data_IF_825548774861
#
_entry.id   IF_825548774861
#
_cell.length_a   1.000
_cell.length_b   1.000
_cell.length_c   1.000
_cell.angle_alpha   90.00
_cell.angle_beta   90.00
_cell.angle_gamma   90.00
#
_symmetry.space_group_name_H-M   'P 1'
#
loop_
_entity.id
_entity.type
_entity.pdbx_description
1 polymer ?
#
# COMPACT_ATOMS: atom_id res chain seq x y z
N UNK A 1 10.28 -6.96 -3.80
CA UNK A 1 10.28 -8.36 -2.97
C UNK A 1 9.09 -8.57 -2.43
N UNK A 2 8.84 -9.95 -2.36
CA UNK A 2 7.54 -10.65 -1.61
C UNK A 2 8.71 -10.87 0.30
N UNK A 3 8.17 -10.20 0.80
CA UNK A 3 8.59 -11.04 2.12
C UNK A 3 7.93 -12.69 2.34
N UNK A 4 8.68 -13.60 2.18
CA UNK A 4 8.17 -15.12 2.73
C UNK A 4 7.81 -15.22 4.02
N UNK A 5 7.44 -14.64 4.58
CA UNK A 5 6.27 -15.40 5.86
C UNK A 5 6.12 -16.94 5.53
N UNK A 6 5.91 -17.64 6.29
CA UNK A 6 5.51 -18.71 6.44
C UNK A 6 3.82 -18.44 6.11
N UNK A 7 3.47 -18.72 5.30
CA UNK A 7 1.58 -18.46 4.85
C UNK A 7 0.88 -19.48 5.36
N UNK A 8 -0.47 -19.77 5.24
CA UNK A 8 -1.01 -20.54 5.60
C UNK A 8 -1.71 -21.48 4.13
N UNK A 9 -1.79 -22.74 3.56
CA UNK A 9 -2.64 -22.76 2.56
C UNK A 9 -3.49 -21.69 2.10
N UNK A 10 -4.65 -21.65 2.95
CA UNK A 10 -5.69 -20.63 2.67
C UNK A 10 -5.21 -19.06 2.10
N UNK A 11 -4.14 -18.99 2.76
CA UNK A 11 -3.40 -17.69 2.63
C UNK A 11 -2.63 -17.69 1.38
N UNK A 12 -1.88 -18.97 0.61
CA UNK A 12 -1.23 -19.39 -0.61
C UNK A 12 -2.57 -18.84 -1.68
N UNK A 13 -3.50 -19.44 -1.57
CA UNK A 13 -4.37 -19.45 -2.29
C UNK A 13 -4.85 -18.27 -2.39
N UNK A 14 -5.17 -17.27 -2.00
CA UNK A 14 -5.54 -15.84 -1.98
C UNK A 14 -4.08 -15.26 -2.78
N UNK A 15 -2.91 -15.52 -2.41
CA UNK A 15 -1.77 -15.33 -2.83
C UNK A 15 -1.72 -15.29 -4.40
N UNK A 16 -2.55 -16.03 -4.80
CA UNK A 16 -2.23 -16.00 -6.22
C UNK A 16 -2.90 -15.02 -7.16
N UNK A 17 -3.79 -14.42 -6.73
CA UNK A 17 -4.39 -13.00 -7.22
C UNK A 17 -3.62 -11.93 -6.36
N UNK A 18 -3.25 -11.71 -5.54
CA UNK A 18 -2.83 -10.35 -5.03
C UNK A 18 -1.14 -10.91 -5.53
N UNK A 19 -0.53 -11.86 -6.03
CA UNK A 19 0.61 -11.88 -7.10
C UNK A 19 0.42 -11.05 -8.31
N UNK A 20 -0.51 -12.03 -9.27
CA UNK A 20 -1.03 -11.24 -10.27
C UNK A 20 -1.01 -9.48 -10.16
N UNK A 21 -1.81 -9.06 -9.37
CA UNK A 21 -2.52 -7.54 -8.93
C UNK A 21 -0.66 -6.77 -8.63
N UNK A 22 -0.30 -7.56 -8.01
CA UNK A 22 1.30 -7.04 -7.41
C UNK A 22 2.06 -6.79 -8.56
N UNK A 23 2.12 -8.09 -9.47
CA UNK A 23 2.99 -8.12 -10.65
C UNK A 23 2.12 -6.75 -11.93
N UNK A 24 1.15 -6.95 -12.21
CA UNK A 24 0.77 -5.60 -12.49
C UNK A 24 1.85 -4.16 -12.60
N UNK A 25 1.64 -4.10 -10.97
CA UNK A 25 2.34 -2.69 -11.09
C UNK A 25 4.02 -2.82 -11.21
N UNK A 26 4.65 -3.91 -10.99
CA UNK A 26 6.03 -3.98 -11.33
C UNK A 26 5.77 -3.88 -13.00
N UNK A 27 5.46 -5.07 -13.53
CA UNK A 27 5.70 -4.40 -14.74
C UNK A 27 5.31 -3.13 -15.83
N UNK A 28 4.11 -2.55 -15.45
CA UNK A 28 3.80 -1.57 -16.00
C UNK A 28 4.48 -0.26 -15.50
N UNK A 29 5.26 -0.21 -14.37
CA UNK A 29 6.58 0.63 -14.29
C UNK A 29 7.80 0.25 -13.56
N UNK A 30 8.77 -0.23 -14.77
CA UNK A 30 9.54 -1.17 -14.89
C UNK A 30 11.20 0.45 -14.01
N UNK A 31 10.57 1.35 -14.13
CA UNK A 31 12.03 2.23 -12.67
C UNK A 31 11.13 2.19 -11.72
N UNK A 32 10.14 1.89 -10.95
CA UNK A 32 9.93 1.98 -10.09
C UNK A 32 10.43 1.03 -8.82
N UNK A 33 10.68 1.12 -8.03
CA UNK A 33 11.08 0.08 -6.72
C UNK A 33 9.41 -0.41 -6.07
N UNK A 34 9.29 -1.73 -6.35
CA UNK A 34 7.74 -2.18 -5.79
C UNK A 34 8.46 -2.90 -4.82
N UNK A 35 7.64 -2.18 -3.11
CA UNK A 35 7.88 -2.48 -1.75
C UNK A 35 6.25 -2.79 -1.41
N UNK A 36 6.68 -4.31 -1.06
CA UNK A 36 5.65 -5.36 -0.24
C UNK A 36 5.50 -4.61 1.47
N UNK A 37 4.36 -4.49 2.32
CA UNK A 37 4.45 -4.31 3.69
C UNK A 37 3.54 -5.11 4.30
N UNK A 38 3.67 -6.14 5.02
CA UNK A 38 2.97 -6.90 5.79
C UNK A 38 2.51 -6.14 6.82
N UNK A 39 1.50 -6.52 8.46
CA UNK A 39 1.83 -6.17 9.10
C UNK A 39 3.06 -5.47 10.00
N UNK A 40 3.73 -7.01 9.96
CA UNK A 40 5.11 -6.94 10.61
C UNK A 40 6.08 -5.55 10.23
N UNK A 41 6.23 -5.65 8.99
CA UNK A 41 6.89 -4.81 8.61
C UNK A 41 6.78 -2.92 8.51
N UNK A 42 4.94 -2.76 9.01
CA UNK A 42 4.41 -1.53 9.01
C UNK A 42 4.98 -1.05 10.45
N UNK A 43 4.53 -2.07 11.74
CA UNK A 43 5.09 -1.67 12.91
C UNK A 43 6.64 -1.63 12.77
N UNK A 44 7.83 -2.35 12.38
CA UNK A 44 8.80 -2.34 12.45
C UNK A 44 9.05 -0.51 11.60
N UNK A 45 8.83 -0.39 10.44
CA UNK A 45 8.40 1.03 9.61
C UNK A 45 7.94 2.25 10.57
N UNK A 46 7.04 1.90 11.50
CA UNK A 46 6.72 2.75 12.17
C UNK A 46 7.53 3.27 13.38
N UNK A 47 8.04 1.87 14.17
CA UNK A 47 8.68 2.21 15.45
C UNK A 47 10.01 3.02 15.08
N UNK A 48 10.71 2.84 13.80
CA UNK A 48 11.82 3.52 13.54
C UNK A 48 11.39 4.46 13.46
N UNK A 49 10.44 5.05 12.83
CA UNK A 49 10.98 6.81 11.81
C UNK A 49 9.94 7.24 12.29
N UNK A 50 8.85 7.00 13.58
CA UNK A 50 7.77 7.98 14.13
C UNK A 50 7.80 7.86 15.81
N UNK A 51 7.17 8.35 16.04
CA UNK A 51 6.98 8.32 17.44
C UNK A 51 6.30 7.64 18.28
N UNK A 52 6.31 7.55 19.87
CA UNK A 52 5.92 6.20 20.09
C UNK A 52 4.23 6.33 19.76
N UNK A 53 3.57 7.47 19.84
CA UNK A 53 2.46 7.70 19.50
C UNK A 53 1.25 7.43 18.81
N UNK A 54 2.18 7.35 17.27
CA UNK A 54 1.95 6.86 16.16
C UNK A 54 1.82 5.38 16.30
N UNK A 55 2.81 4.53 16.94
CA UNK A 55 2.92 2.97 17.13
C UNK A 55 1.60 2.74 17.78
N UNK A 56 1.52 3.59 19.03
CA UNK A 56 0.31 3.21 19.54
C UNK A 56 -1.39 3.19 19.01
N UNK A 57 -1.19 4.50 18.12
CA UNK A 57 -2.08 4.63 17.50
C UNK A 57 -2.54 3.65 16.51
N UNK A 58 -1.03 3.47 15.80
CA UNK A 58 -1.91 2.30 14.73
C UNK A 58 -1.94 1.09 15.58
N UNK A 59 -1.44 0.16 16.63
CA UNK A 59 -1.58 -0.87 17.50
C UNK A 59 -2.81 -1.00 17.46
N UNK A 60 -3.86 0.00 18.19
CA UNK A 60 -4.99 0.19 18.45
C UNK A 60 -6.21 0.40 17.46
N UNK A 61 -5.79 0.48 16.51
CA UNK A 61 -6.99 0.41 15.33
C UNK A 61 -7.43 -0.67 15.02
N UNK A 62 -8.66 -0.69 15.32
CA UNK A 62 -9.33 -2.33 14.45
C UNK A 62 -10.54 -1.58 13.85
N UNK A 63 -11.25 -2.22 12.62
CA UNK A 63 -10.42 -3.12 12.07
C UNK A 63 -9.21 -2.77 11.53
N UNK A 64 -8.20 -3.75 10.75
CA UNK A 64 -6.76 -3.43 9.70
C UNK A 64 -7.12 -2.22 8.56
N UNK A 65 -8.54 -2.44 7.92
CA UNK A 65 -8.48 -0.96 6.90
C UNK A 65 -8.06 0.50 7.66
N UNK A 66 -8.33 0.81 8.91
CA UNK A 66 -7.79 1.57 9.55
C UNK A 66 -6.10 2.11 10.05
N UNK A 67 -5.78 0.50 10.21
CA UNK A 67 -4.23 0.71 10.05
C UNK A 67 -3.71 0.83 8.45
N UNK A 68 -4.31 0.71 7.44
CA UNK A 68 -3.52 0.69 6.54
C UNK A 68 -4.07 2.07 5.98
N UNK A 69 -4.56 2.82 6.63
CA UNK A 69 -4.91 4.17 6.40
C UNK A 69 -3.85 5.08 7.24
N UNK A 70 -3.58 4.69 8.43
CA UNK A 70 -2.25 5.37 8.71
C UNK A 70 -1.01 5.38 8.09
N UNK A 71 -0.63 3.84 8.23
CA UNK A 71 0.32 3.50 7.41
C UNK A 71 0.61 4.06 6.01
N UNK A 72 -0.37 4.10 4.98
CA UNK A 72 -0.22 4.92 4.16
C UNK A 72 0.23 6.42 4.02
N UNK A 73 -0.39 7.21 5.02
CA UNK A 73 0.33 8.48 5.22
C UNK A 73 2.17 8.79 5.92
N UNK A 74 2.00 7.41 6.92
CA UNK A 74 3.30 7.31 7.44
C UNK A 74 4.00 7.04 6.31
N UNK A 75 4.13 5.71 5.54
CA UNK A 75 5.43 5.82 4.47
C UNK A 75 4.99 6.69 3.28
N UNK A 76 4.38 7.63 2.73
CA UNK A 76 4.04 8.30 1.74
C UNK A 76 5.14 9.84 2.15
N UNK A 77 4.86 9.79 3.81
CA UNK A 77 5.97 10.92 4.17
C UNK A 77 7.21 11.23 4.19
N UNK A 78 7.58 9.67 4.96
CA UNK A 78 9.12 9.55 5.16
C UNK A 78 9.64 9.06 3.83
N UNK A 79 8.85 8.78 2.35
CA UNK A 79 9.56 7.69 1.78
C UNK A 79 9.34 8.33 0.28
N UNK A 80 7.96 9.15 0.37
CA UNK A 80 7.59 9.38 -1.11
C UNK A 80 6.65 8.45 -1.75
N UNK A 81 6.69 8.99 -3.12
CA UNK A 81 6.48 7.41 -4.33
C UNK A 81 4.56 7.67 -3.92
N UNK A 82 4.33 6.38 -4.63
CA UNK A 82 3.29 5.85 -4.81
C UNK A 82 2.34 4.80 -3.80
N UNK A 83 1.56 4.93 -3.03
CA UNK A 83 0.75 3.77 -2.52
C UNK A 83 0.16 3.28 -2.84
N UNK A 84 -0.32 2.03 -2.91
CA UNK A 84 -1.31 1.16 -3.48
C UNK A 84 -1.97 0.17 -2.97
N UNK A 85 -3.43 -0.28 -2.71
CA UNK A 85 -3.57 -1.45 -2.00
C UNK A 85 -3.33 -2.93 -2.76
N UNK A 86 -2.72 -3.76 -1.91
CA UNK A 86 -1.83 -4.96 -2.69
C UNK A 86 -3.27 -5.74 -3.61
N UNK A 87 -4.22 -5.54 -3.57
CA UNK A 87 -5.57 -5.98 -4.14
C UNK A 87 -6.03 -5.52 -5.49
N UNK A 88 -5.03 -4.17 -5.63
CA UNK A 88 -5.47 -3.12 -6.71
C UNK A 88 -4.68 -3.86 -7.83
N UNK A 89 -4.88 -3.59 -9.29
CA UNK A 89 -4.59 -3.99 -10.61
C UNK A 89 -3.79 -2.40 -11.21
N UNK A 90 -2.73 -2.49 -11.66
CA UNK A 90 -2.05 -1.39 -12.57
C UNK A 90 -2.76 -1.40 -14.11
N UNK A 91 -3.34 -0.25 -14.58
CA UNK A 91 -4.03 0.11 -16.30
C UNK A 91 -3.25 0.67 -16.99
N UNK A 92 -2.95 1.57 -15.93
CA UNK A 92 -2.03 2.55 -16.77
C UNK A 92 -0.64 2.83 -15.81
N UNK A 93 0.08 3.04 -16.42
CA UNK A 93 1.66 3.71 -15.78
C UNK A 93 1.69 5.14 -15.21
N UNK A 94 2.08 4.81 -13.92
CA UNK A 94 1.92 5.63 -12.90
C UNK A 94 2.85 7.06 -13.55
N UNK A 95 3.55 6.67 -14.44
CA UNK A 95 4.37 8.01 -14.81
C UNK A 95 3.37 9.04 -15.78
N UNK A 96 1.98 8.22 -16.41
CA UNK A 96 1.02 8.96 -16.98
C UNK A 96 -0.16 9.49 -16.07
N UNK A 97 0.18 9.93 -14.50
CA UNK A 97 -0.79 9.90 -13.98
C UNK A 97 -0.02 11.19 -13.15
N UNK A 98 0.90 11.80 -13.21
CA UNK A 98 1.49 13.29 -12.44
C UNK A 98 2.31 13.57 -13.98
N UNK A 99 2.84 14.94 -13.45
CA UNK A 99 4.11 15.50 -14.13
C UNK A 99 4.87 16.25 -13.05
N UNK A 100 6.39 16.86 -13.86
CA UNK A 100 6.77 17.15 -12.43
C UNK A 100 6.62 18.27 -11.41
N UNK A 101 5.20 18.99 -11.62
CA UNK A 101 4.80 19.88 -11.03
C UNK A 101 3.72 19.07 -9.88
N UNK A 102 3.55 18.49 -10.53
CA UNK A 102 2.32 17.32 -9.00
C UNK A 102 2.80 16.66 -8.26
N UNK A 103 2.19 17.80 -6.83
CA UNK A 103 2.36 17.41 -5.23
C UNK A 103 1.94 16.77 -4.91
N UNK A 104 0.60 16.31 -5.14
CA UNK A 104 -0.29 15.46 -4.75
C UNK A 104 -0.78 14.55 -5.90
N UNK A 105 -1.83 13.48 -6.02
CA UNK A 105 -2.18 12.96 -6.54
C UNK A 105 -3.19 11.91 -5.92
N UNK A 106 -4.18 11.57 -6.13
CA UNK A 106 -4.90 10.29 -5.76
C UNK A 106 -5.98 9.68 -6.59
N UNK A 107 -6.35 8.33 -6.49
CA UNK A 107 -7.39 7.89 -7.39
C UNK A 107 -8.88 8.49 -7.25
N UNK A 108 -9.49 8.63 -7.46
CA UNK A 108 -10.96 8.90 -7.32
C UNK A 108 -11.98 7.64 -7.19
N UNK A 109 -12.06 7.07 -6.22
CA UNK A 109 -13.43 6.19 -6.20
C UNK A 109 -15.11 6.71 -6.86
N UNK A 110 -15.19 5.63 -8.01
CA UNK A 110 -16.52 5.63 -8.44
C UNK A 110 -17.25 5.93 -7.27
N UNK A 111 -18.22 6.63 -7.48
CA UNK A 111 -19.41 7.21 -6.44
C UNK A 111 -20.37 6.39 -7.57
N UNK A 112 -21.25 5.08 -6.48
CA UNK A 112 -21.94 4.23 -6.72
C UNK A 112 -23.31 5.16 -6.05
N UNK A 113 -24.19 4.25 -6.39
CA UNK A 113 -25.61 4.84 -6.07
C UNK A 113 -25.38 5.12 -4.41
N UNK A 114 -24.46 5.58 -3.97
CA UNK A 114 -24.53 6.03 -2.71
C UNK A 114 -24.66 7.30 -2.14
N UNK A 115 -25.78 7.74 -1.67
CA UNK A 115 -25.61 9.08 -0.77
C UNK A 115 -25.23 8.98 0.37
N UNK A 116 -24.45 10.20 0.42
CA UNK A 116 -23.39 10.17 1.58
C UNK A 116 -23.78 11.68 2.21
#
# INVERSE_FOLDING_TARGET
NWSSGTTSRHQRNHMGEYYDASRSWILKNPGYTYIFYDDNDCELFIKRFFPVQVLIAWKTLIPGAFKSDIFRYCVLHRLGGFYVDFDTICVVPLDKLYNKNTIFTSAREPIHNYLY
#
